data_IF_388112760150
#
_entry.id   IF_388112760150
#
_cell.length_a   1.000
_cell.length_b   1.000
_cell.length_c   1.000
_cell.angle_alpha   90.00
_cell.angle_beta   90.00
_cell.angle_gamma   90.00
#
_symmetry.space_group_name_H-M   'P 1'
#
loop_
_entity.id
_entity.type
_entity.pdbx_description
1 polymer ?
#
# COMPACT_ATOMS: atom_id res chain seq x y z
N UNK A 1 -23.54 -5.06 -3.07
CA UNK A 1 -23.27 -4.92 -2.63
C UNK A 1 -23.34 -4.21 -2.25
N UNK A 2 -23.24 -3.96 -1.55
CA UNK A 2 -23.12 -3.31 -1.35
C UNK A 2 -23.09 -3.02 -0.74
N UNK A 3 -22.74 -3.11 0.85
CA UNK A 3 -22.61 -2.45 1.92
C UNK A 3 -22.79 -0.70 0.68
N UNK A 4 -23.70 -0.45 0.40
CA UNK A 4 -23.57 0.82 0.02
C UNK A 4 -23.45 2.26 0.11
N UNK A 5 -23.44 2.27 1.50
CA UNK A 5 -23.46 3.46 1.89
C UNK A 5 -22.60 4.11 2.37
N UNK A 6 -21.17 3.10 2.87
CA UNK A 6 -20.06 3.21 2.74
C UNK A 6 -19.24 3.14 1.91
N UNK A 7 -19.78 2.52 0.84
CA UNK A 7 -19.14 2.59 -0.72
C UNK A 7 -19.73 3.84 -1.35
N UNK A 8 -20.43 4.38 -1.33
CA UNK A 8 -21.05 5.84 -1.57
C UNK A 8 -19.96 6.96 -1.82
N UNK A 9 -19.71 7.00 -0.62
CA UNK A 9 -18.76 7.89 -0.22
C UNK A 9 -17.34 7.58 -0.59
N UNK A 10 -17.20 6.42 -0.83
CA UNK A 10 -15.74 5.57 -2.09
C UNK A 10 -15.80 5.88 -3.46
N UNK A 11 -17.30 5.76 -3.85
CA UNK A 11 -17.58 5.83 -5.14
C UNK A 11 -17.06 6.53 -5.95
N UNK A 12 -16.88 8.27 -4.98
CA UNK A 12 -16.12 9.13 -5.84
C UNK A 12 -14.57 9.17 -5.93
N UNK A 13 -13.84 7.63 -6.16
CA UNK A 13 -12.97 6.99 -6.09
C UNK A 13 -12.91 6.44 -6.93
N UNK A 14 -11.97 6.49 -8.31
CA UNK A 14 -12.08 5.45 -9.28
C UNK A 14 -11.50 3.97 -8.39
N UNK A 15 -11.63 2.78 -9.44
CA UNK A 15 -11.63 1.51 -9.16
C UNK A 15 -10.00 1.43 -8.56
N UNK A 16 -9.21 2.08 -9.55
CA UNK A 16 -7.62 2.34 -9.70
C UNK A 16 -7.58 2.81 -8.35
N UNK A 17 -7.68 3.84 -7.78
CA UNK A 17 -7.63 4.57 -6.72
C UNK A 17 -7.89 4.00 -5.19
N UNK A 18 -8.81 2.82 -5.58
CA UNK A 18 -9.52 2.34 -3.89
C UNK A 18 -8.19 1.19 -4.11
N UNK A 19 -8.02 0.29 -5.18
CA UNK A 19 -6.71 -0.45 -5.34
C UNK A 19 -5.68 0.36 -4.38
N UNK A 20 -5.05 1.29 -5.21
CA UNK A 20 -3.98 1.64 -4.45
C UNK A 20 -4.27 1.99 -2.91
N UNK A 21 -4.94 2.22 -2.62
CA UNK A 21 -5.72 3.06 -0.95
C UNK A 21 -5.71 1.49 -0.01
N UNK A 22 -6.08 0.44 -0.56
CA UNK A 22 -6.10 -0.82 -0.03
C UNK A 22 -4.55 -1.34 -0.05
N UNK A 23 -3.70 -1.11 -0.95
CA UNK A 23 -2.79 -1.19 -1.59
C UNK A 23 -1.23 -0.74 0.09
N UNK A 24 -1.72 0.70 -0.02
CA UNK A 24 -1.25 1.52 1.22
C UNK A 24 -1.68 1.15 2.45
N UNK A 25 -2.87 0.82 2.26
CA UNK A 25 -3.09 0.20 4.03
C UNK A 25 -2.97 -0.74 4.37
N UNK A 26 -2.36 -1.73 3.48
CA UNK A 26 -1.99 -3.40 3.78
C UNK A 26 -0.37 -2.81 4.39
N UNK A 27 0.12 -1.84 3.73
CA UNK A 27 1.48 -2.01 3.63
C UNK A 27 1.81 -1.09 5.27
N UNK A 28 0.54 -0.18 5.25
CA UNK A 28 0.44 0.45 6.77
C UNK A 28 0.22 -1.09 8.41
N UNK A 29 -0.47 -1.77 7.51
CA UNK A 29 -1.28 -3.26 8.97
C UNK A 29 0.46 -3.67 8.82
N UNK A 30 1.33 -3.80 7.44
CA UNK A 30 2.26 -4.77 7.52
C UNK A 30 3.31 -4.04 8.62
N UNK A 31 3.36 -2.90 8.28
CA UNK A 31 4.59 -2.55 9.21
C UNK A 31 4.53 -1.94 10.87
N UNK A 32 2.91 -2.28 11.46
CA UNK A 32 2.81 -2.01 12.49
C UNK A 32 2.60 -3.91 13.20
N UNK A 33 2.33 -4.76 12.23
CA UNK A 33 2.49 -6.21 12.79
C UNK A 33 3.97 -5.98 13.21
N UNK A 34 4.79 -6.05 12.75
CA UNK A 34 6.23 -6.29 12.23
C UNK A 34 6.55 -5.17 13.69
N UNK A 35 5.81 -4.23 14.33
CA UNK A 35 6.57 -3.47 15.52
C UNK A 35 7.38 -2.45 14.64
N UNK A 36 7.23 -1.93 13.91
CA UNK A 36 7.66 -1.20 13.35
C UNK A 36 7.18 0.39 13.21
N UNK A 37 8.09 1.44 13.70
CA UNK A 37 7.58 3.24 13.66
C UNK A 37 7.29 3.27 12.01
N UNK A 38 7.10 4.23 12.06
CA UNK A 38 6.74 4.99 10.67
C UNK A 38 8.19 5.93 10.44
N UNK A 39 9.12 5.91 11.37
CA UNK A 39 10.58 6.70 11.61
C UNK A 39 11.56 5.32 11.40
N UNK A 40 10.87 4.34 11.88
CA UNK A 40 11.78 3.54 12.07
C UNK A 40 11.81 2.99 10.47
N UNK A 41 10.82 2.65 9.71
CA UNK A 41 10.55 2.27 8.21
C UNK A 41 11.09 3.55 7.54
N UNK A 42 10.87 4.62 7.56
CA UNK A 42 11.91 5.49 6.79
C UNK A 42 13.40 5.27 6.91
N UNK A 43 13.74 5.07 8.07
CA UNK A 43 15.06 5.14 7.73
C UNK A 43 15.73 4.18 7.38
N UNK A 44 14.92 3.14 7.34
CA UNK A 44 15.49 2.02 7.01
C UNK A 44 15.27 1.95 5.44
N UNK A 45 14.18 2.74 5.05
CA UNK A 45 14.15 2.69 3.16
C UNK A 45 14.25 3.71 2.64
N UNK A 46 15.23 4.67 3.52
CA UNK A 46 15.38 6.54 2.90
C UNK A 46 14.70 6.76 2.16
N UNK A 47 13.49 6.69 2.99
CA UNK A 47 12.52 7.75 3.09
C UNK A 47 11.81 8.33 3.82
N UNK A 48 11.66 9.85 3.63
CA UNK A 48 11.02 10.89 4.80
C UNK A 48 10.10 9.89 5.50
N UNK A 49 9.98 10.02 6.94
CA UNK A 49 8.99 9.95 7.80
C UNK A 49 7.72 10.77 7.14
N UNK A 50 8.02 12.36 6.96
CA UNK A 50 6.83 12.75 6.47
C UNK A 50 6.11 12.01 5.13
N UNK A 51 6.86 11.68 4.11
CA UNK A 51 6.22 10.66 2.93
C UNK A 51 5.78 9.41 3.70
N UNK A 52 6.00 8.80 4.60
CA UNK A 52 5.36 7.38 5.30
C UNK A 52 4.10 7.82 5.28
N UNK A 53 4.11 8.59 6.36
CA UNK A 53 2.85 9.28 7.30
C UNK A 53 1.80 9.98 6.01
N UNK A 54 2.39 9.95 4.77
CA UNK A 54 1.58 10.98 3.94
C UNK A 54 0.62 9.79 3.05
N UNK A 55 1.49 8.66 2.89
CA UNK A 55 1.75 7.15 2.35
C UNK A 55 -0.09 6.51 3.10
N UNK A 56 0.63 6.59 4.53
CA UNK A 56 -0.60 5.89 5.27
C UNK A 56 -1.53 6.88 5.48
N UNK A 57 -1.80 7.69 5.67
CA UNK A 57 -2.96 8.08 5.63
C UNK A 57 -3.55 8.84 4.55
N UNK A 58 -3.16 8.15 3.22
CA UNK A 58 -3.92 8.40 1.72
C UNK A 58 -3.91 9.75 1.19
N UNK A 59 -2.79 11.04 1.61
CA UNK A 59 -2.48 11.94 1.14
C UNK A 59 -2.07 12.16 -0.09
N UNK A 60 -1.36 10.91 -0.30
CA UNK A 60 -0.65 11.17 -1.99
C UNK A 60 -0.51 9.81 -2.02
N UNK A 61 -0.43 9.29 -3.41
CA UNK A 61 0.04 8.99 -4.48
C UNK A 61 1.09 7.70 -4.94
N UNK A 62 2.25 6.88 -3.62
CA UNK A 62 3.40 6.88 -4.38
C UNK A 62 3.92 6.07 -5.63
N UNK A 63 5.14 6.79 -5.74
CA UNK A 63 5.11 6.37 -7.19
C UNK A 63 5.90 4.92 -6.82
N UNK A 64 5.88 3.77 -8.18
CA UNK A 64 6.25 2.52 -8.04
C UNK A 64 7.51 2.15 -7.42
N UNK A 65 8.60 2.99 -7.65
CA UNK A 65 9.72 3.00 -6.94
C UNK A 65 9.48 3.35 -5.76
N UNK A 66 8.95 4.37 -4.35
CA UNK A 66 8.79 4.29 -3.56
C UNK A 66 8.09 2.97 -2.85
N UNK A 67 6.96 2.53 -3.78
CA UNK A 67 6.16 1.37 -2.87
C UNK A 67 6.98 0.28 -3.12
N UNK A 68 8.30 0.01 -4.26
CA UNK A 68 8.61 -1.15 -4.12
C UNK A 68 10.18 -0.76 -2.92
N UNK A 69 10.28 0.35 -2.38
CA UNK A 69 11.71 0.70 -1.35
C UNK A 69 11.04 0.04 0.00
N UNK A 70 9.66 0.75 0.20
CA UNK A 70 8.84 0.22 1.04
C UNK A 70 8.50 -1.43 1.32
N UNK A 71 8.14 -2.14 0.19
CA UNK A 71 8.02 -3.55 0.28
C UNK A 71 9.26 -3.86 0.61
N UNK A 72 10.40 -3.36 0.37
CA UNK A 72 11.86 -4.47 0.35
C UNK A 72 12.32 -4.01 1.68
N UNK A 73 11.81 -2.96 2.46
CA UNK A 73 12.16 -2.68 3.84
C UNK A 73 11.04 -3.10 4.70
N UNK A 74 9.99 -3.81 4.58
CA UNK A 74 9.15 -5.03 5.22
C UNK A 74 9.33 -6.21 4.53
N UNK A 75 10.37 -6.40 3.87
CA UNK A 75 10.65 -7.76 3.73
C UNK A 75 9.70 -8.15 2.54
N UNK A 76 8.74 -7.69 2.05
CA UNK A 76 7.73 -8.05 0.95
C UNK A 76 8.22 -8.08 0.09
N UNK A 77 7.76 -9.10 -1.01
CA UNK A 77 8.67 -8.89 -2.95
C UNK A 77 6.91 -8.66 -3.60
N UNK A 78 7.27 -7.88 -4.41
CA UNK A 78 6.41 -6.88 -5.71
C UNK A 78 6.10 -8.62 -6.89
N UNK A 79 4.85 -8.60 -6.57
CA UNK A 79 4.49 -9.50 -7.81
C UNK A 79 3.50 -9.08 -8.45
N UNK A 80 2.99 -9.89 -9.43
CA UNK A 80 1.43 -9.52 -9.84
C UNK A 80 0.82 -11.40 -9.87
N UNK A 81 -0.53 -11.47 -9.53
CA UNK A 81 -1.44 -12.96 -9.64
C UNK A 81 -2.16 -12.18 -10.77
N UNK A 82 -2.38 -13.64 -11.48
CA UNK A 82 -3.03 -13.75 -12.56
C UNK A 82 -4.77 -14.20 -11.87
N UNK A 83 -5.41 -13.20 -12.64
CA UNK A 83 -6.66 -12.92 -11.83
C UNK A 83 -7.72 -14.05 -11.88
N UNK A 84 -7.19 -15.14 -12.37
CA UNK A 84 -7.95 -16.26 -13.33
C UNK A 84 -7.61 -17.66 -12.25
N UNK A 85 -6.04 -17.54 -12.32
CA UNK A 85 -5.03 -18.92 -11.60
C UNK A 85 -5.12 -18.50 -10.07
N UNK A 86 -5.02 -17.27 -9.88
CA UNK A 86 -4.73 -16.87 -8.22
C UNK A 86 -3.50 -16.90 -8.20
N UNK A 87 -2.52 -17.38 -9.08
CA UNK A 87 -0.81 -17.30 -8.95
C UNK A 87 -0.56 -16.93 -9.52
N UNK A 88 0.65 -16.20 -8.70
CA UNK A 88 1.90 -15.27 -8.93
C UNK A 88 2.34 -15.77 -10.51
N UNK A 89 2.66 -14.74 -11.01
CA UNK A 89 2.83 -14.50 -12.49
C UNK A 89 4.58 -14.75 -12.40
N UNK A 90 5.09 -15.36 -12.80
CA UNK A 90 6.76 -15.50 -13.03
C UNK A 90 7.21 -15.20 -14.52
N UNK A 91 8.66 -14.69 -14.50
CA UNK A 91 9.21 -14.70 -15.83
C UNK A 91 8.97 -16.47 -16.76
#
# INVERSE_FOLDING_TARGET
MKCTDVKKEITSISPEDKNLIELMALLASIRKEKNMTQKELAEKVHVSQAQIARLENFSYVPSLKTVTKIADGLNLEITFVDKNTKQPVRN
#
